data_IF_251777727504
#
_entry.id   IF_251777727504
#
_cell.length_a   1.000
_cell.length_b   1.000
_cell.length_c   1.000
_cell.angle_alpha   90.00
_cell.angle_beta   90.00
_cell.angle_gamma   90.00
#
_symmetry.space_group_name_H-M   'P 1'
#
loop_
_entity.id
_entity.type
_entity.pdbx_description
1 polymer ?
#
# COMPACT_ATOMS: atom_id res chain seq x y z
N UNK A 1 -21.35 -6.27 -2.47
CA UNK A 1 -20.36 -6.61 -1.48
C UNK A 1 -19.06 -5.77 -0.83
N UNK A 2 -18.80 -5.37 0.43
CA UNK A 2 -18.01 -4.63 1.01
C UNK A 2 -16.60 -4.88 0.61
N UNK A 3 -15.90 -4.38 0.02
CA UNK A 3 -14.84 -4.86 -0.38
C UNK A 3 -13.63 -3.85 1.26
N UNK A 4 -12.52 -4.51 1.57
CA UNK A 4 -11.50 -4.33 2.29
C UNK A 4 -11.06 -3.01 1.78
N UNK A 5 -11.12 -1.81 2.93
CA UNK A 5 -10.58 -0.31 2.79
C UNK A 5 -9.08 -0.48 3.17
N UNK A 6 -8.19 -0.01 2.69
CA UNK A 6 -7.40 0.32 3.25
C UNK A 6 -7.00 1.94 3.56
N UNK A 7 -6.41 1.79 4.37
CA UNK A 7 -6.25 3.46 5.27
C UNK A 7 -4.62 3.76 5.72
N UNK A 8 -4.07 4.73 4.83
CA UNK A 8 -2.48 4.93 4.58
C UNK A 8 -2.22 5.30 5.83
N UNK A 9 -1.04 5.07 6.37
CA UNK A 9 0.22 6.19 7.13
C UNK A 9 1.07 7.23 6.26
N UNK A 10 1.17 7.87 6.72
CA UNK A 10 2.57 9.15 5.64
C UNK A 10 3.29 8.49 5.91
N UNK A 11 3.97 7.87 6.90
CA UNK A 11 5.44 7.12 7.10
C UNK A 11 5.40 6.00 5.71
N UNK A 12 4.48 5.35 5.72
CA UNK A 12 4.13 3.64 5.06
C UNK A 12 4.29 4.69 3.49
N UNK A 13 3.53 5.39 3.18
CA UNK A 13 3.88 6.39 1.68
C UNK A 13 5.30 6.66 1.48
N UNK A 14 6.05 7.64 2.30
CA UNK A 14 7.21 7.97 2.11
C UNK A 14 8.21 6.63 1.74
N UNK A 15 7.73 5.59 2.54
CA UNK A 15 8.65 4.27 2.83
C UNK A 15 8.53 3.65 1.33
N UNK A 16 7.64 3.70 0.69
CA UNK A 16 6.94 3.02 -0.37
C UNK A 16 7.28 3.69 -1.80
N UNK A 17 7.03 5.10 -1.46
CA UNK A 17 6.73 5.94 -2.93
C UNK A 17 8.49 5.66 -3.68
N UNK A 18 9.60 5.82 -3.20
CA UNK A 18 11.01 5.58 -3.51
C UNK A 18 10.64 3.77 -4.32
N UNK A 19 10.48 3.32 -3.84
CA UNK A 19 10.60 1.93 -3.84
C UNK A 19 9.93 1.70 -5.49
N UNK A 20 8.38 2.08 -5.33
CA UNK A 20 7.41 2.25 -6.82
C UNK A 20 8.21 3.00 -8.02
N UNK A 21 9.05 4.53 -7.58
CA UNK A 21 9.06 4.99 -8.50
C UNK A 21 10.38 4.80 -9.60
N UNK A 22 11.26 3.37 -8.68
CA UNK A 22 12.24 2.87 -9.77
C UNK A 22 11.36 1.79 -10.88
N UNK A 23 10.25 1.52 -10.67
CA UNK A 23 9.69 0.21 -11.36
C UNK A 23 9.24 1.12 -12.89
N UNK A 24 9.61 0.18 -13.89
CA UNK A 24 8.65 0.53 -15.38
C UNK A 24 7.40 0.88 -15.31
N UNK A 25 7.07 1.49 -16.26
CA UNK A 25 5.83 2.16 -16.28
C UNK A 25 4.94 0.88 -16.23
N UNK A 26 3.79 0.97 -15.72
CA UNK A 26 2.91 -0.08 -15.61
C UNK A 26 3.05 -1.07 -14.55
N UNK A 27 4.68 -1.48 -14.51
CA UNK A 27 5.13 -2.74 -13.71
C UNK A 27 4.12 -2.43 -11.82
N UNK A 28 4.10 -3.62 -11.35
CA UNK A 28 3.58 -3.33 -9.85
C UNK A 28 4.19 -4.48 -8.79
N UNK A 29 4.12 -4.58 -7.79
CA UNK A 29 4.82 -5.24 -6.58
C UNK A 29 4.51 -5.25 -5.44
N UNK A 30 4.70 -5.96 -5.15
CA UNK A 30 4.19 -6.32 -3.12
C UNK A 30 5.63 -6.10 -2.62
N UNK A 31 6.05 -5.25 -1.18
CA UNK A 31 6.65 -5.01 -0.37
C UNK A 31 6.02 -5.30 0.89
N UNK A 32 7.11 -5.85 1.94
CA UNK A 32 6.92 -5.67 2.82
C UNK A 32 6.94 -4.62 3.88
N UNK A 33 6.02 -3.99 4.57
CA UNK A 33 6.01 -3.25 5.47
C UNK A 33 6.95 -2.99 6.59
N UNK A 34 7.74 -2.30 7.18
CA UNK A 34 8.68 -2.20 8.14
C UNK A 34 7.78 -2.32 8.94
N UNK A 35 8.58 -3.14 10.38
CA UNK A 35 8.23 -3.15 11.90
C UNK A 35 7.84 -1.98 12.33
N UNK A 36 6.69 -1.25 12.77
CA UNK A 36 5.74 -0.54 13.25
C UNK A 36 5.15 0.42 12.44
N UNK A 37 5.04 -0.07 11.35
CA UNK A 37 4.08 0.28 10.10
C UNK A 37 2.71 0.91 10.79
N UNK A 38 1.52 1.82 10.50
CA UNK A 38 1.03 2.14 11.30
C UNK A 38 -0.34 2.45 9.97
N UNK A 39 -0.11 1.99 8.83
CA UNK A 39 -1.46 1.50 7.99
C UNK A 39 -2.46 0.42 8.24
N UNK A 40 -3.60 0.62 8.29
CA UNK A 40 -4.86 0.00 8.58
C UNK A 40 -5.12 -0.27 7.04
N UNK A 41 -5.98 -1.51 7.49
CA UNK A 41 -7.05 -2.49 6.78
C UNK A 41 -8.33 -2.30 7.29
N UNK A 42 -9.20 -1.97 7.25
CA UNK A 42 -11.02 -2.45 7.59
C UNK A 42 -11.42 -3.24 6.67
N UNK A 43 -11.62 -4.73 7.63
CA UNK A 43 -11.96 -5.69 7.06
C UNK A 43 -13.60 -5.79 6.82
N UNK A 44 -13.98 -6.32 5.94
CA UNK A 44 -15.40 -6.36 5.72
C UNK A 44 -16.40 -7.09 7.05
N UNK A 45 -15.91 -7.91 7.64
CA UNK A 45 -16.40 -8.16 8.76
C UNK A 45 -16.33 -6.92 10.07
N UNK A 46 -16.02 -5.89 9.64
CA UNK A 46 -16.27 -4.82 10.79
C UNK A 46 -14.74 -5.25 11.50
N UNK A 47 -13.52 -5.51 11.55
CA UNK A 47 -12.66 -5.31 12.29
C UNK A 47 -11.90 -4.91 11.43
N UNK A 48 -10.36 -3.99 12.29
CA UNK A 48 -9.30 -3.03 11.79
C UNK A 48 -7.76 -4.20 11.76
N UNK A 49 -7.12 -4.31 11.09
CA UNK A 49 -5.82 -4.90 11.16
C UNK A 49 -4.71 -4.54 10.81
N UNK A 50 -3.64 -4.06 11.24
CA UNK A 50 -2.65 -3.57 10.98
C UNK A 50 -1.95 -4.25 9.48
N UNK A 51 -1.74 -3.42 8.24
CA UNK A 51 -1.02 -3.31 7.25
C UNK A 51 0.08 -4.10 7.35
N UNK A 52 0.21 -5.17 6.69
CA UNK A 52 1.95 -6.21 6.73
C UNK A 52 2.64 -5.69 5.62
N UNK A 53 1.55 -5.70 4.09
CA UNK A 53 2.24 -5.28 2.98
C UNK A 53 1.89 -4.15 2.32
N UNK A 54 2.49 -3.55 1.54
CA UNK A 54 1.86 -2.09 0.76
C UNK A 54 1.90 -3.49 -1.42
N UNK A 55 0.66 -3.42 -1.17
CA UNK A 55 0.84 -3.27 -3.27
C UNK A 55 1.27 -2.46 -3.97
N UNK A 56 2.12 -2.00 -4.87
CA UNK A 56 1.67 -0.97 -5.05
C UNK A 56 2.13 -0.61 -6.76
N UNK A 57 1.78 -0.14 -8.04
CA UNK A 57 1.99 0.40 -9.53
C UNK A 57 2.37 1.61 -9.91
N UNK A 58 3.40 2.14 -10.57
CA UNK A 58 4.23 2.64 -11.48
C UNK A 58 2.92 3.63 -12.47
N UNK A 59 2.16 3.81 -12.42
CA UNK A 59 1.29 4.05 -13.95
C UNK A 59 2.20 4.75 -14.74
N UNK A 60 3.46 5.13 -14.49
CA UNK A 60 4.23 5.70 -15.89
C UNK A 60 3.96 7.32 -16.47
N UNK A 61 3.41 7.86 -15.57
CA UNK A 61 2.65 9.59 -15.82
C UNK A 61 3.10 10.38 -14.70
N UNK A 62 4.17 10.27 -13.62
CA UNK A 62 4.46 10.57 -12.42
C UNK A 62 2.99 10.55 -11.40
N UNK A 63 2.32 9.40 -11.30
CA UNK A 63 1.23 8.62 -10.66
C UNK A 63 1.68 7.57 -10.15
N UNK A 64 1.33 7.34 -8.79
CA UNK A 64 1.54 5.68 -8.15
C UNK A 64 0.01 5.03 -7.85
N UNK A 65 -0.24 3.74 -8.04
CA UNK A 65 -1.25 3.59 -7.09
C UNK A 65 -0.81 1.97 -6.43
N UNK A 66 -1.46 2.36 -5.24
CA UNK A 66 -1.07 0.97 -4.52
C UNK A 66 -2.78 1.32 -3.36
N UNK A 67 -2.67 0.14 -2.27
CA UNK A 67 -3.55 -0.33 -1.76
C UNK A 67 -2.43 -0.84 -0.34
N UNK A 68 -2.96 -0.86 0.80
CA UNK A 68 -2.33 -1.77 2.15
C UNK A 68 -2.60 -3.14 1.85
N UNK A 69 -2.34 -3.78 2.75
CA UNK A 69 -3.17 -5.34 2.89
C UNK A 69 -2.41 -6.39 4.15
N UNK A 70 -3.16 -6.92 4.46
CA UNK A 70 -2.38 -7.45 5.96
C UNK A 70 -1.80 -8.66 5.50
#
# INVERSE_FOLDING_TARGET
>A
MNKNQGQWSKADLDFAGPKVSILEAGKSVWFDLPTGSTSIVHMTDGTTVKATKIFARNNGTGTFHGYPAP
#
